data_IF_322582904029
#
_entry.id   IF_322582904029
#
_cell.length_a   1.000
_cell.length_b   1.000
_cell.length_c   1.000
_cell.angle_alpha   90.00
_cell.angle_beta   90.00
_cell.angle_gamma   90.00
#
_symmetry.space_group_name_H-M   'P 1'
#
loop_
_entity.id
_entity.type
_entity.pdbx_description
1 polymer ?
#
# COMPACT_ATOMS: atom_id res chain seq x y z
N UNK A 1 -20.38 2.38 15.65
CA UNK A 1 -19.23 1.72 16.14
C UNK A 1 -18.16 2.59 15.50
N UNK A 2 -18.33 3.74 15.06
CA UNK A 2 -17.55 4.75 14.45
C UNK A 2 -16.71 5.16 16.23
N UNK A 3 -17.91 5.46 17.27
CA UNK A 3 -17.38 5.90 18.43
C UNK A 3 -16.78 5.93 19.34
N UNK A 4 -16.94 3.71 19.70
CA UNK A 4 -16.08 2.59 20.05
C UNK A 4 -15.01 2.81 19.41
N UNK A 5 -14.56 2.97 18.25
CA UNK A 5 -13.16 3.05 17.59
C UNK A 5 -12.70 3.92 18.15
N UNK A 6 -13.06 5.08 18.03
CA UNK A 6 -12.88 6.97 17.99
C UNK A 6 -12.23 6.51 19.67
N UNK A 7 -12.99 5.98 20.63
CA UNK A 7 -12.51 6.23 22.31
C UNK A 7 -11.61 5.21 22.41
N UNK A 8 -11.08 4.06 21.51
CA UNK A 8 -10.16 3.01 21.40
C UNK A 8 -8.97 3.88 20.78
N UNK A 9 -8.96 4.57 19.82
CA UNK A 9 -7.82 5.39 19.24
C UNK A 9 -7.47 6.43 20.28
N UNK A 10 -8.44 7.12 20.82
CA UNK A 10 -7.96 7.77 21.95
C UNK A 10 -6.97 7.16 23.35
N UNK A 11 -7.61 6.57 23.40
CA UNK A 11 -6.81 5.52 24.72
C UNK A 11 -5.48 4.65 24.31
N UNK A 12 -5.04 4.53 23.03
CA UNK A 12 -4.36 3.59 22.37
C UNK A 12 -3.20 4.40 22.20
N UNK A 13 -2.21 3.50 22.99
CA UNK A 13 -0.62 3.82 23.26
C UNK A 13 0.14 3.93 22.12
N UNK A 14 -0.46 2.90 20.64
CA UNK A 14 -0.01 2.35 19.77
C UNK A 14 -1.07 1.34 18.83
N UNK A 15 -0.83 2.39 17.41
CA UNK A 15 -1.68 1.78 16.39
C UNK A 15 -0.95 1.68 15.17
N UNK A 16 -1.36 0.21 14.30
CA UNK A 16 -0.95 -0.15 13.52
C UNK A 16 -2.36 0.21 12.00
N UNK A 17 -1.35 0.70 10.90
CA UNK A 17 -2.13 1.04 10.35
C UNK A 17 -1.81 -0.41 8.81
N UNK A 18 -3.17 -0.59 8.15
CA UNK A 18 -2.52 -2.16 7.16
C UNK A 18 -3.64 -1.36 6.15
N UNK A 19 -2.83 -0.99 5.01
CA UNK A 19 -3.40 -0.12 3.68
C UNK A 19 -3.21 -0.70 2.80
N UNK A 20 -4.34 -0.62 1.71
CA UNK A 20 -4.19 -1.90 0.41
C UNK A 20 -4.68 -0.56 -0.52
N UNK A 21 -4.99 -0.80 -1.60
CA UNK A 21 -5.60 0.00 -3.22
C UNK A 21 -7.31 0.82 -2.65
N UNK A 22 -7.51 0.77 -1.99
CA UNK A 22 -9.12 0.90 -0.85
C UNK A 22 -8.84 2.58 -0.49
N UNK A 23 -7.55 2.17 0.31
CA UNK A 23 -6.68 3.70 0.85
C UNK A 23 -6.86 4.96 -0.49
N UNK A 24 -5.98 4.30 -1.49
CA UNK A 24 -6.04 5.84 -2.69
C UNK A 24 -7.11 5.82 -3.39
N UNK A 25 -8.68 4.57 -3.60
CA UNK A 25 -9.93 5.06 -4.57
C UNK A 25 -10.28 6.14 -4.43
N UNK A 26 -10.25 6.69 -3.12
CA UNK A 26 -11.11 7.92 -2.84
C UNK A 26 -9.94 9.13 -3.38
N UNK A 27 -8.76 8.89 -3.74
CA UNK A 27 -8.14 9.39 -4.66
C UNK A 27 -7.79 9.95 -6.10
N UNK A 28 -9.12 8.95 -6.62
CA UNK A 28 -9.17 8.71 -7.89
C UNK A 28 -8.79 7.64 -8.54
N UNK A 29 -7.28 7.19 -7.49
CA UNK A 29 -6.73 6.19 -8.48
C UNK A 29 -7.34 4.36 -8.74
N UNK A 30 -7.72 3.90 -9.63
CA UNK A 30 -8.56 2.71 -9.46
C UNK A 30 -7.85 1.64 -8.64
N UNK A 31 -8.60 0.50 -8.33
CA UNK A 31 -7.84 -0.18 -7.53
C UNK A 31 -7.24 -1.08 -8.78
N UNK A 32 -6.41 -2.34 -8.42
CA UNK A 32 -6.10 -3.20 -9.09
C UNK A 32 -7.17 -4.64 -10.03
N UNK A 33 -8.07 -4.64 -8.61
CA UNK A 33 -9.59 -5.61 -8.66
C UNK A 33 -10.54 -4.94 -8.34
N UNK A 34 -11.63 -5.19 -8.50
CA UNK A 34 -13.22 -5.25 -8.42
C UNK A 34 -13.44 -3.96 -8.77
N UNK A 35 -14.74 -3.81 -8.50
CA UNK A 35 -15.67 -2.60 -9.28
C UNK A 35 -15.07 -2.10 -9.92
N UNK A 36 -14.75 -1.76 -11.18
CA UNK A 36 -13.88 -0.27 -11.44
C UNK A 36 -12.35 0.10 -11.22
N UNK A 37 -11.90 -1.56 -11.19
CA UNK A 37 -10.51 -1.71 -11.27
C UNK A 37 -9.67 -1.61 -12.74
N UNK A 38 -8.10 -1.50 -12.67
CA UNK A 38 -7.69 -1.39 -14.03
C UNK A 38 -7.68 -1.98 -14.45
N UNK A 39 -7.66 -3.77 -13.86
CA UNK A 39 -7.41 -4.91 -14.39
C UNK A 39 -8.29 -6.00 -13.66
N UNK A 40 -9.83 -5.26 -14.09
CA UNK A 40 -11.09 -6.45 -13.94
C UNK A 40 -11.45 -7.14 -14.79
N UNK A 41 -10.79 -7.37 -15.83
CA UNK A 41 -10.82 -8.76 -16.78
C UNK A 41 -9.80 -9.62 -16.59
N UNK A 42 -9.96 -10.68 -16.88
CA UNK A 42 -9.23 -12.09 -17.04
C UNK A 42 -7.78 -11.83 -17.96
N UNK A 43 -8.03 -10.75 -18.79
CA UNK A 43 -6.65 -10.49 -19.71
C UNK A 43 -6.38 -9.18 -19.88
N UNK A 44 -5.34 -8.67 -19.95
CA UNK A 44 -5.05 -7.27 -20.91
C UNK A 44 -5.12 -6.94 -22.38
N UNK A 45 -4.82 -6.20 -22.93
CA UNK A 45 -4.83 -6.02 -24.02
C UNK A 45 -4.07 -6.82 -24.85
N UNK A 46 -2.73 -7.02 -24.37
CA UNK A 46 -1.60 -7.92 -24.77
C UNK A 46 -2.40 -9.76 -24.35
N UNK A 47 -3.40 -9.72 -24.07
CA UNK A 47 -3.80 -11.13 -23.90
C UNK A 47 -3.41 -11.97 -23.09
N UNK A 48 -2.63 -11.02 -22.16
CA UNK A 48 -2.20 -11.69 -20.41
C UNK A 48 -2.46 -11.42 -19.53
N UNK A 49 -2.51 -11.98 -18.39
CA UNK A 49 -2.87 -11.56 -16.93
C UNK A 49 -1.87 -10.62 -16.41
N UNK A 50 -2.14 -9.40 -15.89
CA UNK A 50 -1.64 -8.53 -15.43
C UNK A 50 -0.48 -8.68 -14.45
N UNK A 51 -0.62 -9.71 -13.85
CA UNK A 51 0.17 -10.61 -13.03
C UNK A 51 1.18 -11.10 -13.37
N UNK A 52 1.14 -11.79 -14.76
CA UNK A 52 2.18 -12.10 -15.76
C UNK A 52 2.91 -10.99 -16.08
N UNK A 53 1.90 -10.11 -16.66
CA UNK A 53 2.68 -8.55 -17.16
C UNK A 53 3.49 -7.91 -16.25
N UNK A 54 3.14 -7.64 -14.81
CA UNK A 54 3.70 -7.02 -13.91
C UNK A 54 5.22 -7.80 -12.70
N UNK A 55 5.48 -8.99 -13.48
CA UNK A 55 6.49 -10.22 -12.77
C UNK A 55 7.73 -9.75 -13.01
N UNK A 56 8.62 -10.14 -12.37
CA UNK A 56 10.13 -10.24 -12.62
C UNK A 56 10.73 -10.86 -13.27
N UNK A 57 9.82 -12.28 -13.39
CA UNK A 57 10.80 -13.21 -14.99
C UNK A 57 9.64 -11.97 -16.16
N UNK A 58 8.87 -11.54 -16.30
CA UNK A 58 8.08 -10.71 -17.50
C UNK A 58 9.34 -9.24 -18.11
N UNK A 59 9.81 -9.14 -16.74
CA UNK A 59 10.91 -7.63 -16.73
C UNK A 59 12.13 -8.09 -17.46
N UNK A 60 12.76 -9.53 -16.89
CA UNK A 60 13.90 -9.51 -17.62
C UNK A 60 13.46 -10.15 -18.99
N UNK A 61 12.37 -10.92 -19.60
CA UNK A 61 12.19 -11.51 -20.66
C UNK A 61 11.72 -10.78 -21.73
N UNK A 62 10.77 -9.47 -21.42
CA UNK A 62 10.21 -8.70 -22.69
C UNK A 62 10.00 -7.13 -21.57
N UNK A 63 11.10 -6.67 -21.21
CA UNK A 63 11.04 -4.71 -20.48
C UNK A 63 10.23 -3.83 -20.78
N UNK A 64 9.92 -4.28 -21.92
CA UNK A 64 8.97 -3.36 -22.95
C UNK A 64 7.61 -3.76 -22.53
N UNK A 65 6.75 -5.03 -22.15
CA UNK A 65 5.75 -4.95 -21.66
C UNK A 65 5.28 -5.13 -20.32
N UNK A 66 6.50 -5.05 -19.39
CA UNK A 66 6.25 -4.72 -18.02
C UNK A 66 6.41 -2.85 -17.55
N UNK A 67 7.32 -2.42 -18.39
CA UNK A 67 7.15 -1.04 -18.45
C UNK A 67 6.16 -0.25 -18.95
N UNK A 68 5.05 -0.47 -19.79
CA UNK A 68 4.04 -0.01 -20.42
C UNK A 68 2.96 -0.57 -19.35
N UNK A 69 3.30 -1.23 -18.83
CA UNK A 69 1.91 -1.61 -17.47
C UNK A 69 2.39 -1.20 -16.05
N UNK A 70 3.40 -0.65 -16.00
CA UNK A 70 4.18 0.55 -15.04
C UNK A 70 3.76 1.17 -15.46
N UNK A 71 4.24 1.90 -16.85
CA UNK A 71 3.85 3.37 -17.38
C UNK A 71 2.02 3.50 -17.04
N UNK A 72 1.17 2.83 -17.06
CA UNK A 72 -0.09 2.81 -16.90
C UNK A 72 -0.69 2.92 -15.61
N UNK A 73 0.07 2.10 -14.54
CA UNK A 73 -0.16 2.70 -13.29
C UNK A 73 0.36 4.15 -12.66
N UNK A 74 1.50 4.38 -13.37
CA UNK A 74 1.98 5.86 -13.23
C UNK A 74 1.23 6.77 -13.73
N UNK A 75 0.49 6.56 -14.70
CA UNK A 75 -0.25 7.76 -15.47
C UNK A 75 -1.71 8.08 -14.37
N UNK A 76 -1.92 6.66 -14.21
CA UNK A 76 -3.27 6.84 -13.01
C UNK A 76 -2.98 7.46 -11.95
N UNK A 77 -1.90 7.34 -11.63
CA UNK A 77 -1.49 8.37 -10.29
C UNK A 77 -0.84 9.57 -10.24
N UNK A 78 -0.79 9.81 -11.91
CA UNK A 78 -0.27 11.34 -11.92
C UNK A 78 -1.03 12.76 -11.26
N UNK A 79 -2.45 12.72 -11.32
CA UNK A 79 -3.31 13.55 -11.64
C UNK A 79 -3.80 12.98 -9.52
N UNK A 80 -3.68 12.07 -8.88
CA UNK A 80 -4.03 12.18 -7.87
C UNK A 80 -3.17 12.44 -6.90
N UNK A 81 -3.68 12.71 -5.70
CA UNK A 81 -2.98 12.97 -4.74
C UNK A 81 -3.52 12.43 -3.08
N UNK A 82 -2.66 12.63 -2.57
CA UNK A 82 -3.41 11.79 -1.00
C UNK A 82 -4.49 12.59 -0.63
N UNK A 83 -5.48 11.68 0.31
CA UNK A 83 -6.97 12.36 0.87
C UNK A 83 -6.79 12.23 1.89
N UNK A 84 -8.05 12.87 2.32
CA UNK A 84 -7.92 13.05 3.79
C UNK A 84 -8.14 12.20 4.33
N UNK A 85 -8.37 10.49 4.39
CA UNK A 85 -7.73 9.57 5.35
C UNK A 85 -6.34 9.42 5.41
N UNK A 86 -5.42 9.63 4.47
CA UNK A 86 -4.31 9.58 4.45
C UNK A 86 -3.68 10.90 5.49
N UNK A 87 -4.62 12.07 5.37
CA UNK A 87 -3.76 12.91 6.27
C UNK A 87 -4.42 12.98 7.54
N UNK A 88 -5.50 11.84 8.04
CA UNK A 88 -5.57 11.99 9.49
C UNK A 88 -4.59 10.72 10.10
N UNK A 89 -4.00 9.84 8.72
CA UNK A 89 -3.01 9.06 9.47
C UNK A 89 -1.89 9.67 9.87
N UNK A 90 -1.76 10.47 9.29
CA UNK A 90 -0.63 11.14 10.02
C UNK A 90 -0.81 12.16 10.65
N UNK A 91 -1.88 12.92 10.86
CA UNK A 91 -2.13 13.71 12.29
C UNK A 91 -2.31 12.43 13.73
N UNK A 92 -2.90 11.10 13.36
CA UNK A 92 -2.65 10.40 14.54
C UNK A 92 -1.40 10.14 15.00
N UNK A 93 -0.53 10.31 14.15
CA UNK A 93 1.33 10.55 14.73
C UNK A 93 1.39 11.58 15.75
N UNK A 94 0.83 12.55 15.40
CA UNK A 94 0.84 13.89 16.25
C UNK A 94 0.50 13.57 17.76
N UNK A 95 -0.97 12.70 17.64
CA UNK A 95 -1.04 12.61 19.16
C UNK A 95 -1.28 10.70 20.10
N UNK A 96 -0.95 10.09 19.27
CA UNK A 96 -0.98 8.32 19.40
C UNK A 96 1.17 8.59 19.50
N UNK A 97 1.40 7.56 20.58
CA UNK A 97 2.68 7.78 21.40
C UNK A 97 3.52 6.69 19.91
N UNK A 98 2.92 5.88 19.29
CA UNK A 98 3.34 4.74 18.25
C UNK A 98 2.39 4.32 16.99
N UNK A 99 2.35 5.33 16.21
CA UNK A 99 2.11 4.79 14.54
C UNK A 99 2.54 4.35 13.75
N UNK A 100 2.48 3.02 13.14
CA UNK A 100 2.81 2.84 12.38
C UNK A 100 2.03 2.64 10.79
N UNK A 101 2.71 2.48 9.73
CA UNK A 101 1.36 2.28 8.38
C UNK A 101 1.99 1.05 7.43
N UNK A 102 1.57 0.01 7.50
CA UNK A 102 1.98 -1.10 6.43
C UNK A 102 1.31 -1.13 5.29
N UNK A 103 1.83 -0.02 4.28
CA UNK A 103 1.16 -0.24 3.06
C UNK A 103 1.27 -1.49 1.97
N UNK A 104 0.65 -1.57 1.20
CA UNK A 104 1.08 -2.13 0.14
C UNK A 104 0.73 -1.42 -1.29
N UNK A 105 0.59 -0.56 -0.96
CA UNK A 105 0.38 1.28 -2.20
C UNK A 105 1.90 1.39 -2.44
N UNK A 106 2.27 1.67 -3.71
CA UNK A 106 3.13 1.98 -4.34
C UNK A 106 3.13 3.54 -4.75
N UNK A 107 2.69 4.50 -4.10
CA UNK A 107 2.19 5.84 -5.05
C UNK A 107 2.87 6.62 -4.00
N UNK A 108 3.16 6.23 -2.91
CA UNK A 108 3.79 7.06 -2.12
C UNK A 108 2.85 8.17 -1.13
N UNK A 109 1.52 7.98 -1.53
CA UNK A 109 0.85 9.12 -0.58
C UNK A 109 1.04 9.01 0.78
N UNK A 110 1.23 7.92 1.42
CA UNK A 110 1.08 8.11 2.91
C UNK A 110 2.53 9.27 3.35
N UNK A 111 3.93 9.11 2.92
CA UNK A 111 4.43 10.03 3.07
C UNK A 111 4.63 11.22 2.84
N UNK A 112 3.74 11.56 1.66
CA UNK A 112 3.46 12.42 0.80
C UNK A 112 2.27 13.57 1.80
N UNK A 113 1.26 12.52 2.38
CA UNK A 113 0.56 13.24 3.47
C UNK A 113 1.23 13.98 4.92
N UNK A 114 2.41 13.41 5.01
CA UNK A 114 3.07 13.95 6.33
C UNK A 114 3.87 12.28 7.42
N UNK A 115 2.81 11.07 6.67
CA UNK A 115 3.28 9.84 7.75
C UNK A 115 4.98 9.42 7.85
N UNK A 116 5.60 9.55 8.99
CA UNK A 116 6.61 9.12 8.82
C UNK A 116 6.97 7.63 9.40
N UNK A 117 6.42 7.25 9.70
CA UNK A 117 6.53 5.39 10.47
C UNK A 117 5.60 5.06 9.00
N UNK A 118 6.67 4.72 7.48
CA UNK A 118 5.51 3.72 6.72
C UNK A 118 6.72 2.11 6.52
N UNK A 119 6.04 1.78 6.23
CA UNK A 119 6.34 0.35 5.96
C UNK A 119 5.86 0.00 4.85
N UNK A 120 6.38 0.79 3.34
CA UNK A 120 5.82 0.33 2.23
C UNK A 120 6.22 -0.80 1.52
N UNK A 121 5.64 -2.05 1.57
CA UNK A 121 6.63 -2.66 1.80
C UNK A 121 6.07 -3.68 0.14
N UNK A 122 6.05 -2.83 -1.16
CA UNK A 122 5.75 -3.27 -1.99
C UNK A 122 6.69 -2.14 -3.08
N UNK A 123 7.25 -1.27 -1.73
CA UNK A 123 8.64 0.22 -2.34
C UNK A 123 7.87 1.38 -3.07
N UNK A 124 8.04 1.88 -3.93
CA UNK A 124 7.48 2.80 -4.26
C UNK A 124 7.69 3.25 -6.22
N UNK A 125 6.88 3.68 -6.70
CA UNK A 125 7.14 3.73 -8.36
C UNK A 125 7.83 4.79 -8.50
N UNK A 126 8.48 6.23 -7.93
CA UNK A 126 8.72 7.32 -7.83
C UNK A 126 10.08 7.16 -7.64
N UNK A 127 10.69 6.03 -6.74
CA UNK A 127 11.63 5.39 -6.43
C UNK A 127 12.22 4.49 -7.52
N UNK A 128 13.68 5.25 -8.79
CA UNK A 128 14.28 4.47 -9.75
C UNK A 128 15.33 4.03 -9.37
N UNK A 129 15.58 2.52 -9.54
CA UNK A 129 16.62 1.50 -9.60
C UNK A 129 17.46 1.09 -10.60
N UNK A 130 18.83 0.99 -10.37
CA UNK A 130 19.36 -0.25 -11.48
C UNK A 130 19.78 -1.17 -11.32
N UNK A 131 19.41 -2.39 -11.59
CA UNK A 131 19.94 -3.69 -10.95
C UNK A 131 20.96 -4.13 -10.85
N UNK A 132 21.59 -3.88 -11.86
CA UNK A 132 23.60 -3.70 -11.62
C UNK A 132 24.38 -2.73 -11.41
N UNK A 133 24.18 -1.49 -10.96
CA UNK A 133 25.24 -0.35 -10.23
C UNK A 133 24.46 0.15 -9.00
N UNK A 134 24.81 0.62 -8.21
CA UNK A 134 23.89 1.42 -7.24
C UNK A 134 23.43 3.16 -7.90
N UNK A 135 22.75 2.89 -8.90
CA UNK A 135 22.28 4.33 -9.60
C UNK A 135 21.68 4.24 -8.58
N UNK A 136 20.58 5.62 -8.25
CA UNK A 136 19.07 5.39 -7.88
C UNK A 136 18.97 6.82 -8.47
N UNK A 137 17.23 7.22 -8.49
CA UNK A 137 16.68 8.41 -9.27
C UNK A 137 15.32 8.33 -8.24
N UNK A 138 15.40 9.77 -7.72
CA UNK A 138 13.58 9.85 -7.34
C UNK A 138 12.91 10.62 -8.57
N UNK A 139 11.66 10.29 -9.05
CA UNK A 139 11.21 10.67 -9.95
C UNK A 139 9.73 11.39 -9.91
N UNK A 140 9.37 12.15 -9.96
CA UNK A 140 8.07 12.85 -8.98
C UNK A 140 7.08 12.09 -10.54
N UNK A 141 7.13 12.04 -11.83
CA UNK A 141 6.53 11.42 -13.08
C UNK A 141 7.52 10.68 -13.76
N UNK A 142 6.75 9.24 -14.74
CA UNK A 142 7.74 8.48 -15.00
C UNK A 142 7.23 8.40 -16.93
N UNK A 143 6.79 9.68 -16.72
CA UNK A 143 6.18 10.06 -18.47
C UNK A 143 7.22 10.50 -18.95
N UNK A 144 7.23 10.25 -20.66
CA UNK A 144 7.97 10.67 -21.71
C UNK A 144 9.27 10.09 -21.44
N UNK A 145 10.16 9.22 -21.36
CA UNK A 145 10.88 8.52 -21.56
C UNK A 145 11.20 7.17 -22.40
N UNK A 146 12.09 6.74 -23.05
CA UNK A 146 12.28 5.68 -24.09
C UNK A 146 11.98 4.57 -23.33
N UNK A 147 10.91 3.67 -23.91
CA UNK A 147 10.52 2.34 -22.76
C UNK A 147 11.54 1.20 -23.32
N UNK A 148 12.23 0.38 -23.18
CA UNK A 148 12.52 0.45 -21.24
C UNK A 148 13.53 1.37 -21.30
N UNK A 149 13.34 2.28 -20.34
CA UNK A 149 15.08 3.20 -19.79
C UNK A 149 15.81 2.36 -19.25
N UNK A 150 17.16 2.63 -19.37
CA UNK A 150 18.16 2.70 -19.50
C UNK A 150 19.40 3.42 -18.33
N UNK A 151 19.68 3.38 -17.42
CA UNK A 151 21.05 3.41 -16.62
C UNK A 151 21.99 4.74 -17.44
N UNK A 152 22.06 5.85 -17.03
CA UNK A 152 22.99 6.68 -17.50
C UNK A 152 24.93 5.97 -16.75
N UNK A 153 24.58 5.20 -16.04
CA UNK A 153 25.80 4.83 -15.29
C UNK A 153 26.41 3.62 -16.34
N UNK A 154 26.22 2.76 -16.33
CA UNK A 154 25.63 1.05 -16.61
C UNK A 154 25.13 0.82 -18.15
N UNK A 155 24.14 1.66 -18.37
CA UNK A 155 23.31 1.26 -19.40
C UNK A 155 22.42 0.07 -19.68
N UNK A 156 22.30 -0.52 -18.07
CA UNK A 156 21.46 -1.76 -18.13
C UNK A 156 19.77 -0.64 -17.89
N UNK A 157 18.71 -1.93 -18.10
CA UNK A 157 17.62 -1.39 -18.20
C UNK A 157 17.42 -1.02 -16.75
N UNK A 158 16.91 0.57 -16.28
CA UNK A 158 16.18 0.52 -14.54
C UNK A 158 14.66 0.24 -14.68
N UNK A 159 14.69 0.20 -13.65
CA UNK A 159 13.21 -0.25 -12.52
C UNK A 159 12.67 0.78 -11.82
N UNK A 160 10.98 0.62 -11.44
CA UNK A 160 10.55 1.57 -10.18
C UNK A 160 11.40 0.39 -8.78
N UNK A 161 11.29 0.71 -7.74
CA UNK A 161 12.12 0.03 -6.90
C UNK A 161 10.59 -0.26 -6.20
N UNK A 162 9.88 -1.20 -6.73
CA UNK A 162 8.37 -1.65 -6.22
C UNK A 162 8.47 -3.48 -6.72
N UNK A 163 8.23 -4.03 -5.35
CA UNK A 163 7.94 -5.20 -5.47
C UNK A 163 7.21 -6.33 -6.72
N UNK A 164 7.54 -6.78 -7.64
CA UNK A 164 6.65 -7.45 -8.39
C UNK A 164 6.48 -8.57 -8.26
N UNK A 165 5.22 -9.38 -9.08
CA UNK A 165 4.88 -10.91 -8.93
C UNK A 165 6.12 -11.57 -9.23
N UNK A 166 6.19 -12.62 -8.34
CA UNK A 166 7.25 -13.65 -7.92
C UNK A 166 8.14 -13.46 -7.53
N UNK A 167 8.67 -11.59 -7.08
CA UNK A 167 9.70 -11.43 -6.47
C UNK A 167 9.83 -11.28 -5.20
N UNK A 168 10.48 -11.49 -4.07
CA UNK A 168 11.06 -11.78 -2.85
C UNK A 168 10.60 -10.15 -2.47
N UNK A 169 9.77 -10.06 -1.03
CA UNK A 169 9.92 -8.67 -0.75
C UNK A 169 11.38 -8.32 -0.07
N UNK A 170 11.53 -7.20 0.23
CA UNK A 170 12.81 -6.61 0.91
C UNK A 170 12.89 -6.77 1.83
N UNK A 171 13.81 -7.65 2.17
CA UNK A 171 14.32 -8.49 3.44
C UNK A 171 14.78 -6.98 4.94
N UNK A 172 14.62 -5.80 4.49
CA UNK A 172 14.83 -5.01 5.58
C UNK A 172 13.62 -4.55 5.83
N UNK A 173 12.57 -4.63 5.05
CA UNK A 173 11.40 -3.55 5.25
C UNK A 173 10.30 -5.14 6.00
N UNK A 174 10.90 -6.45 5.45
CA UNK A 174 10.24 -7.66 6.29
C UNK A 174 10.31 -7.74 7.60
N UNK A 175 12.08 -7.34 7.85
CA UNK A 175 12.38 -7.60 9.44
C UNK A 175 12.10 -6.05 10.15
N UNK A 176 11.87 -4.83 9.59
CA UNK A 176 11.56 -3.81 10.32
C UNK A 176 9.55 -4.13 10.72
N UNK A 177 9.08 -4.63 9.56
CA UNK A 177 7.66 -5.17 9.87
C UNK A 177 7.76 -6.23 11.47
N UNK A 178 8.53 -7.41 11.10
CA UNK A 178 8.59 -8.06 12.39
C UNK A 178 8.58 -7.67 13.85
N UNK A 179 9.93 -6.73 13.66
CA UNK A 179 10.46 -6.00 15.07
C UNK A 179 8.88 -5.06 15.15
N UNK A 180 8.04 -4.31 14.57
CA UNK A 180 7.19 -3.45 15.27
C UNK A 180 6.16 -4.93 15.41
N UNK A 181 5.94 -5.60 14.82
CA UNK A 181 4.41 -6.37 15.01
C UNK A 181 4.81 -7.42 16.42
N UNK A 182 6.33 -7.89 16.62
CA UNK A 182 7.01 -8.17 17.97
C UNK A 182 6.86 -7.14 18.87
N UNK A 183 6.25 -5.70 18.96
CA UNK A 183 6.35 -5.35 20.18
C UNK A 183 4.90 -4.85 20.69
N UNK A 184 4.18 -5.49 19.88
CA UNK A 184 2.41 -5.38 19.91
C UNK A 184 1.86 -4.50 19.56
N UNK A 185 0.95 -4.13 18.95
CA UNK A 185 -0.10 -3.07 18.67
C UNK A 185 -1.20 -3.00 19.81
N UNK A 186 -1.65 -1.87 20.50
CA UNK A 186 -2.81 -1.93 21.43
C UNK A 186 -3.98 -2.01 20.39
N UNK A 187 -3.94 -1.22 18.70
CA UNK A 187 -5.01 -1.29 17.98
C UNK A 187 -4.35 -1.68 16.88
N UNK A 188 -5.07 -2.42 16.11
CA UNK A 188 -4.71 -2.70 14.50
C UNK A 188 -5.85 -2.01 13.57
N UNK A 189 -5.68 -1.26 12.05
CA UNK A 189 -6.36 -0.72 11.46
C UNK A 189 -6.14 -1.21 10.07
N UNK A 190 -6.98 -2.42 9.58
CA UNK A 190 -7.42 -2.84 8.22
C UNK A 190 -8.37 -1.64 7.38
N UNK A 191 -7.27 -0.99 6.28
CA UNK A 191 -8.25 -0.20 5.82
C UNK A 191 -8.01 -0.47 4.06
N UNK A 192 -9.36 -0.87 3.22
CA UNK A 192 -8.54 -0.56 1.96
C UNK A 192 -8.00 -1.99 1.31
N UNK A 193 -7.86 -3.32 1.90
CA UNK A 193 -7.05 -4.03 1.51
C UNK A 193 -7.96 -5.64 1.69
N UNK A 194 -7.65 -6.02 0.42
CA UNK A 194 -8.31 -7.44 0.49
C UNK A 194 -7.62 -8.78 1.19
N UNK A 195 -6.23 -8.13 1.71
CA UNK A 195 -5.76 -9.00 2.99
C UNK A 195 -5.45 -10.50 2.48
N UNK A 196 -5.16 -10.50 0.92
CA UNK A 196 -4.70 -11.72 0.74
C UNK A 196 -3.70 -12.84 0.52
N UNK A 197 -2.34 -11.62 1.23
CA UNK A 197 -1.16 -12.46 1.55
C UNK A 197 -0.91 -12.40 2.95
N UNK A 198 0.06 -13.71 3.36
CA UNK A 198 -0.04 -13.83 5.07
C UNK A 198 0.59 -12.44 5.50
N UNK A 199 1.56 -11.85 4.91
CA UNK A 199 2.37 -11.13 5.50
C UNK A 199 1.72 -9.77 5.74
N UNK A 200 0.22 -9.85 5.07
CA UNK A 200 -0.71 -8.73 5.45
C UNK A 200 -1.64 -9.26 6.49
N UNK A 201 -2.08 -10.11 6.82
CA UNK A 201 -2.75 -11.18 7.61
C UNK A 201 -2.11 -11.42 8.97
N UNK A 202 -1.21 -11.75 8.90
CA UNK A 202 -0.17 -12.36 10.23
C UNK A 202 -0.24 -11.22 11.81
N UNK A 203 0.06 -9.78 11.21
CA UNK A 203 0.16 -8.33 12.01
C UNK A 203 -1.64 -8.48 12.56
N UNK A 204 -2.53 -8.85 12.02
CA UNK A 204 -3.67 -8.69 12.68
C UNK A 204 -4.55 -10.20 13.36
N UNK A 205 -3.69 -11.06 12.75
CA UNK A 205 -3.94 -12.50 13.46
C UNK A 205 -2.90 -12.10 15.20
N UNK A 206 -1.83 -11.93 15.09
CA UNK A 206 -1.62 -11.66 16.35
C UNK A 206 -1.68 -10.68 16.71
N UNK A 207 -2.29 -9.17 16.10
CA UNK A 207 -3.16 -8.39 17.27
C UNK A 207 -4.14 -9.04 18.04
N UNK A 208 -4.71 -10.02 17.82
CA UNK A 208 -6.21 -11.00 18.09
C UNK A 208 -5.62 -11.47 19.32
N UNK A 209 -4.50 -12.09 18.76
CA UNK A 209 -3.94 -13.66 19.90
C UNK A 209 -2.82 -12.46 21.37
N UNK A 210 -3.39 -11.43 20.86
CA UNK A 210 -2.56 -10.61 22.06
C UNK A 210 -3.93 -9.46 23.15
N UNK A 211 -5.33 -9.84 22.03
CA UNK A 211 -6.68 -9.29 22.90
C UNK A 211 -6.18 -7.66 22.30
N UNK A 212 -5.80 -7.45 21.51
CA UNK A 212 -6.01 -6.04 20.91
C UNK A 212 -7.06 -5.45 20.12
N UNK A 213 -7.75 -5.03 20.05
CA UNK A 213 -8.74 -4.32 19.28
C UNK A 213 -8.52 -4.32 17.71
N UNK A 214 -8.89 -5.11 17.00
CA UNK A 214 -8.89 -5.57 15.17
C UNK A 214 -10.23 -4.92 14.43
N UNK A 215 -9.97 -3.80 13.58
CA UNK A 215 -10.97 -3.13 13.01
C UNK A 215 -10.52 -3.16 11.18
N UNK A 216 -11.82 -3.30 10.56
CA UNK A 216 -12.06 -3.23 9.23
C UNK A 216 -12.54 -1.94 8.60
N UNK A 217 -11.88 -0.96 7.65
CA UNK A 217 -12.67 -0.42 6.98
C UNK A 217 -12.34 -0.87 5.37
N UNK A 218 -13.54 -0.97 5.00
CA UNK A 218 -13.65 -1.58 3.50
C UNK A 218 -14.95 -2.02 3.33
N UNK A 219 -15.29 -1.36 2.32
CA UNK A 219 -16.79 -1.31 1.48
C UNK A 219 -16.81 -2.69 0.96
N UNK A 220 -16.19 -3.54 1.06
CA UNK A 220 -16.15 -4.96 0.65
C UNK A 220 -15.78 -5.83 1.70
N UNK A 221 -16.53 -7.56 1.62
CA UNK A 221 -15.49 -8.31 2.08
C UNK A 221 -14.20 -8.21 1.61
N UNK A 222 -13.19 -8.80 2.86
CA UNK A 222 -12.00 -9.31 2.44
C UNK A 222 -12.00 -10.95 2.89
N UNK A 223 -10.43 -10.92 3.10
CA UNK A 223 -9.74 -12.40 3.52
C UNK A 223 -10.46 -12.10 5.05
N UNK A 224 -10.18 -10.82 5.80
CA UNK A 224 -10.05 -10.57 7.49
C UNK A 224 -11.13 -10.07 7.92
N UNK A 225 -12.35 -10.14 7.19
CA UNK A 225 -13.85 -9.67 7.56
C UNK A 225 -14.61 -10.69 8.51
N UNK A 226 -14.13 -11.95 8.60
CA UNK A 226 -14.45 -13.19 9.28
C UNK A 226 -14.04 -13.21 10.82
N UNK A 227 -12.51 -12.10 10.65
CA UNK A 227 -11.41 -12.49 11.82
C UNK A 227 -11.81 -11.15 12.76
N UNK A 228 -11.84 -9.81 12.33
CA UNK A 228 -11.78 -8.61 13.11
C UNK A 228 -12.53 -8.54 13.72
N UNK A 229 -12.75 -7.73 15.09
CA UNK A 229 -13.63 -7.60 15.99
C UNK A 229 -14.56 -6.90 15.34
N UNK A 230 -14.41 -5.48 14.78
CA UNK A 230 -15.09 -4.55 14.36
C UNK A 230 -14.92 -4.78 12.34
N UNK A 231 -16.40 -4.17 11.78
CA UNK A 231 -16.26 -3.83 10.73
C UNK A 231 -17.27 -2.43 10.41
N UNK A 232 -16.20 -1.64 9.44
CA UNK A 232 -16.57 -0.42 9.37
C UNK A 232 -16.87 -0.59 7.23
N UNK A 233 -18.11 -0.94 6.76
CA UNK A 233 -18.57 -1.12 5.75
C UNK A 233 -18.63 -0.04 5.20
N UNK A 234 -17.48 0.69 4.82
CA UNK A 234 -17.71 2.05 4.02
C UNK A 234 -16.29 3.15 3.49
N UNK A 235 -15.89 3.53 2.91
CA UNK A 235 -15.43 4.08 2.17
C UNK A 235 -14.12 4.88 3.09
N UNK A 236 -12.76 4.64 2.76
CA UNK A 236 -11.24 5.11 3.57
C UNK A 236 -11.53 6.02 4.40
N UNK A 237 -11.35 7.38 3.27
CA UNK A 237 -11.17 8.81 3.74
C UNK A 237 -12.53 9.31 4.50
N UNK A 238 -13.81 8.90 4.22
CA UNK A 238 -15.03 9.47 4.85
C UNK A 238 -15.05 8.70 6.23
N UNK A 239 -14.57 7.69 6.56
CA UNK A 239 -14.65 6.54 7.81
C UNK A 239 -13.83 7.34 8.67
N UNK A 240 -12.43 7.18 8.15
CA UNK A 240 -11.20 7.92 8.94
C UNK A 240 -11.46 9.28 9.06
N UNK A 241 -12.12 9.85 8.60
CA UNK A 241 -12.51 11.74 8.89
C UNK A 241 -13.27 11.32 9.94
N UNK A 242 -14.41 10.77 9.96
CA UNK A 242 -15.45 10.47 11.25
C UNK A 242 -14.92 9.87 12.36
N UNK A 243 -13.41 9.13 12.16
CA UNK A 243 -13.33 8.98 13.55
C UNK A 243 -12.27 9.85 13.95
N UNK A 244 -11.80 10.66 13.36
CA UNK A 244 -10.95 11.73 13.60
C UNK A 244 -11.37 12.70 14.20
N UNK A 245 -13.14 13.16 14.13
CA UNK A 245 -13.82 13.78 13.94
C UNK A 245 -14.69 13.54 15.98
N UNK A 246 -14.19 12.49 15.92
CA UNK A 246 -14.90 11.97 17.43
C UNK A 246 -14.03 11.80 18.33
N UNK A 247 -12.91 11.77 18.20
CA UNK A 247 -11.39 11.59 19.05
C UNK A 247 -10.95 13.06 19.61
#
# INVERSE_FOLDING_TARGET
MIQIVAERVADAGSILFITGAGMSADSGIPTYRGVGGLYDVQSTEDGLPIEELLSGAMLERRPELTWKYLLQIADACREATFNRGHEVIAQMEQRVPRVWVLTQNVDGFHRAAGSQNVIDIHGDLHDLVCPTCDWTEYRETLGNQTVPPHCPNCNSIIRPDVVLFGEMLPQEKVNLLRTQVAEGFDLVISVGTSAVFPYITAPIYDARDRGALTVEINPGRSEISGIVEIQLASKAAATLDALWQAV
#
